data_IF_157629422043
#
_entry.id   IF_157629422043
#
_cell.length_a   1.000
_cell.length_b   1.000
_cell.length_c   1.000
_cell.angle_alpha   90.00
_cell.angle_beta   90.00
_cell.angle_gamma   90.00
#
_symmetry.space_group_name_H-M   'P 1'
#
loop_
_entity.id
_entity.type
_entity.pdbx_description
1 polymer ?
#
# COMPACT_ATOMS: atom_id res chain seq x y z
N UNK A 1 37.45 -7.85 -18.33
CA UNK A 1 36.77 -7.44 -19.27
C UNK A 1 35.61 -8.36 -18.97
N UNK A 2 34.50 -8.09 -18.46
CA UNK A 2 33.13 -8.51 -18.45
C UNK A 2 32.48 -7.49 -18.57
N UNK A 3 31.49 -7.11 -19.51
CA UNK A 3 30.37 -5.78 -19.75
C UNK A 3 29.29 -6.36 -19.16
N UNK A 4 28.62 -6.13 -18.09
CA UNK A 4 27.41 -6.35 -18.02
C UNK A 4 26.71 -5.25 -18.84
N UNK A 5 25.94 -5.70 -20.13
CA UNK A 5 25.30 -4.95 -20.59
C UNK A 5 23.86 -4.76 -19.93
N UNK A 6 23.71 -3.82 -18.89
CA UNK A 6 22.23 -3.45 -18.00
C UNK A 6 21.53 -2.86 -19.16
N UNK A 7 20.79 -3.31 -20.61
CA UNK A 7 19.72 -3.07 -21.53
C UNK A 7 18.63 -2.99 -19.99
N UNK A 8 17.97 -2.29 -19.38
CA UNK A 8 17.38 -2.70 -18.77
C UNK A 8 16.80 -1.11 -18.25
N UNK A 9 15.80 -1.19 -18.74
CA UNK A 9 14.49 -0.55 -18.66
C UNK A 9 13.88 0.61 -18.26
N UNK A 10 13.37 1.18 -19.14
CA UNK A 10 12.62 2.39 -18.95
C UNK A 10 11.47 1.83 -19.10
N UNK A 11 10.90 0.67 -18.97
CA UNK A 11 9.79 -0.22 -19.69
C UNK A 11 8.96 -0.68 -18.04
N UNK A 12 9.99 -1.01 -17.08
CA UNK A 12 8.99 -1.65 -15.66
C UNK A 12 9.35 0.11 -14.76
N UNK A 13 8.21 0.15 -14.64
CA UNK A 13 7.71 1.12 -13.18
C UNK A 13 7.84 0.46 -11.94
N UNK A 14 8.56 -0.74 -11.88
CA UNK A 14 9.00 -1.62 -11.19
C UNK A 14 10.09 -1.30 -10.05
N UNK A 15 10.22 -0.56 -8.52
CA UNK A 15 10.60 0.00 -7.76
C UNK A 15 12.02 -1.38 -8.22
N UNK A 16 13.23 -0.20 -7.93
CA UNK A 16 14.03 -1.58 -7.72
C UNK A 16 15.20 -1.27 -6.13
N UNK A 17 15.25 -1.71 -5.02
CA UNK A 17 16.53 -1.86 -3.54
C UNK A 17 17.35 -2.80 -3.96
N UNK A 18 18.64 -1.89 -3.95
CA UNK A 18 19.65 -3.14 -4.25
C UNK A 18 20.32 -3.64 -2.56
N UNK A 19 20.37 -4.75 -2.42
CA UNK A 19 20.80 -5.35 -1.24
C UNK A 19 22.33 -5.59 -1.31
N UNK A 20 23.31 -5.07 -0.88
CA UNK A 20 24.74 -5.48 -0.84
C UNK A 20 25.87 -5.56 -0.05
N UNK A 21 26.59 -6.30 -0.05
CA UNK A 21 27.83 -6.37 0.86
C UNK A 21 28.96 -5.48 0.56
N UNK A 22 29.05 -4.27 -0.44
CA UNK A 22 30.02 -3.32 -0.83
C UNK A 22 29.57 -2.06 -0.30
N UNK A 23 30.16 -1.67 0.50
CA UNK A 23 29.82 -0.74 1.69
C UNK A 23 30.52 1.14 0.65
N UNK A 24 31.27 0.28 -0.16
CA UNK A 24 32.08 1.88 -1.29
C UNK A 24 30.94 3.08 -1.54
N UNK A 25 31.30 4.41 -1.22
CA UNK A 25 30.51 5.40 -1.75
C UNK A 25 30.71 5.37 -3.36
N UNK A 26 31.53 4.71 -3.94
CA UNK A 26 31.38 4.38 -5.76
C UNK A 26 30.56 3.39 -5.51
N UNK A 27 30.34 2.27 -5.12
CA UNK A 27 29.63 1.31 -5.53
C UNK A 27 28.57 1.62 -4.91
N UNK A 28 27.82 2.81 -4.19
CA UNK A 28 26.27 3.64 -4.06
C UNK A 28 25.99 4.10 -5.54
N UNK A 29 26.86 5.04 -5.47
CA UNK A 29 26.57 5.96 -6.74
C UNK A 29 26.33 4.87 -7.88
N UNK A 30 27.22 4.54 -7.85
CA UNK A 30 26.99 3.43 -9.53
C UNK A 30 25.76 2.81 -9.12
N UNK A 31 25.51 2.13 -8.42
CA UNK A 31 24.20 1.04 -8.06
C UNK A 31 23.22 2.13 -8.21
N UNK A 32 22.90 3.47 -7.82
CA UNK A 32 22.00 4.55 -7.70
C UNK A 32 21.88 5.10 -9.31
N UNK A 33 23.01 5.30 -9.93
CA UNK A 33 23.21 5.81 -11.59
C UNK A 33 22.70 4.80 -12.44
N UNK A 34 22.34 3.18 -12.38
CA UNK A 34 21.88 2.61 -12.76
C UNK A 34 20.43 2.25 -12.78
N UNK A 35 19.71 3.56 -12.41
CA UNK A 35 18.31 3.37 -11.90
C UNK A 35 17.31 2.42 -10.75
N UNK A 36 18.93 2.04 -9.82
CA UNK A 36 17.99 1.95 -8.58
C UNK A 36 16.96 2.57 -7.93
N UNK A 37 15.74 2.46 -7.07
CA UNK A 37 15.66 3.64 -6.19
C UNK A 37 15.57 3.90 -5.15
N UNK A 38 16.80 2.84 -4.51
CA UNK A 38 17.45 2.82 -3.16
C UNK A 38 18.27 2.01 -2.76
N UNK A 39 19.42 1.99 -1.64
CA UNK A 39 20.37 1.23 -1.92
C UNK A 39 20.91 0.83 -0.25
N UNK A 40 20.85 -0.49 0.18
CA UNK A 40 21.40 -0.72 1.55
C UNK A 40 22.10 -1.61 1.70
N UNK A 41 23.42 -1.63 2.70
CA UNK A 41 24.30 -2.38 2.51
C UNK A 41 24.44 -3.16 3.83
N UNK A 42 24.56 -4.66 3.48
CA UNK A 42 24.47 -5.88 4.67
C UNK A 42 25.93 -5.41 5.78
N UNK A 43 25.84 -5.81 7.09
CA UNK A 43 24.34 -6.12 7.23
C UNK A 43 23.36 -5.35 7.75
N UNK A 44 22.22 -5.32 7.82
CA UNK A 44 20.95 -4.91 7.88
C UNK A 44 19.91 -5.24 8.70
N UNK A 45 19.62 -4.09 9.47
CA UNK A 45 17.92 -4.42 10.25
C UNK A 45 17.01 -4.89 9.48
N UNK A 46 16.11 -5.78 10.21
CA UNK A 46 14.65 -5.86 9.18
C UNK A 46 13.78 -4.50 9.31
N UNK A 47 13.88 -4.02 9.98
CA UNK A 47 12.48 -2.80 10.05
C UNK A 47 13.47 -1.62 9.19
N UNK A 48 14.61 -1.56 8.90
CA UNK A 48 15.09 -0.53 8.42
C UNK A 48 14.83 -1.06 6.78
N UNK A 49 14.84 -1.82 6.61
CA UNK A 49 14.78 -3.01 5.03
C UNK A 49 12.92 -2.58 5.09
N UNK A 50 12.12 -2.79 5.98
CA UNK A 50 10.59 -2.72 5.59
C UNK A 50 10.48 -1.48 5.13
N UNK A 51 10.60 -0.31 6.15
CA UNK A 51 10.77 1.07 6.26
C UNK A 51 11.06 1.30 4.41
N UNK A 52 12.20 1.13 4.14
CA UNK A 52 12.98 1.39 2.97
C UNK A 52 12.08 0.62 1.60
N UNK A 53 11.32 0.07 1.56
CA UNK A 53 10.27 -1.10 0.78
C UNK A 53 9.28 0.06 0.73
N UNK A 54 8.62 0.42 2.09
CA UNK A 54 7.73 1.28 1.57
C UNK A 54 7.96 2.32 1.34
N UNK A 55 8.78 3.03 1.56
CA UNK A 55 9.10 4.59 1.23
C UNK A 55 9.06 4.46 -0.46
N UNK A 56 10.18 3.14 -1.20
CA UNK A 56 10.29 3.48 -2.22
C UNK A 56 9.12 2.88 -3.33
N UNK A 57 7.77 2.04 -2.74
CA UNK A 57 6.79 1.57 -3.37
C UNK A 57 5.76 2.69 -3.28
N UNK A 58 5.81 3.68 -1.99
CA UNK A 58 5.15 4.83 -1.82
C UNK A 58 5.57 5.70 -3.16
N UNK A 59 6.74 6.13 -3.45
CA UNK A 59 7.18 6.83 -4.29
C UNK A 59 6.77 6.68 -5.53
N UNK A 60 7.38 5.05 -5.87
CA UNK A 60 6.59 4.46 -7.23
C UNK A 60 5.15 4.52 -7.85
N UNK A 61 4.30 4.99 -6.90
CA UNK A 61 3.10 4.83 -7.20
C UNK A 61 2.46 6.50 -7.33
N UNK A 62 3.68 7.88 -7.29
CA UNK A 62 3.50 8.97 -7.24
C UNK A 62 3.21 9.37 -5.68
N UNK A 63 3.13 8.82 -4.78
CA UNK A 63 2.80 9.49 -3.09
C UNK A 63 4.05 9.79 -2.79
N UNK A 64 4.36 10.85 -3.53
CA UNK A 64 5.77 11.74 -2.72
C UNK A 64 5.50 11.74 -1.27
N UNK A 65 4.45 12.31 -0.72
CA UNK A 65 4.33 12.67 0.67
C UNK A 65 3.85 11.32 1.25
N UNK A 66 3.32 11.15 2.80
CA UNK A 66 3.03 9.96 3.35
C UNK A 66 1.31 10.01 3.63
N UNK A 67 0.90 10.78 2.73
CA UNK A 67 -0.79 11.01 2.98
C UNK A 67 -1.31 10.64 1.31
N UNK A 68 -1.89 9.69 1.73
CA UNK A 68 -2.25 9.13 0.15
C UNK A 68 -4.02 9.70 0.43
N UNK A 69 -4.51 10.44 -0.67
CA UNK A 69 -5.68 10.97 -0.62
C UNK A 69 -6.87 10.24 -1.61
N UNK A 70 -7.84 9.96 -1.40
CA UNK A 70 -9.04 8.76 -2.45
C UNK A 70 -10.17 9.72 -1.90
N UNK A 71 -10.65 11.05 -2.97
CA UNK A 71 -11.91 11.41 -2.43
C UNK A 71 -11.28 12.50 -1.64
N UNK A 72 -12.30 12.61 -0.48
CA UNK A 72 -12.57 12.83 0.54
C UNK A 72 -11.91 12.23 2.10
N UNK A 73 -11.52 11.04 1.39
CA UNK A 73 -10.47 9.91 2.53
C UNK A 73 -9.25 10.02 2.18
N UNK A 74 -8.21 10.58 3.55
CA UNK A 74 -7.12 11.02 3.81
C UNK A 74 -6.50 10.02 4.67
N UNK A 75 -5.22 9.48 4.17
CA UNK A 75 -4.71 7.93 5.30
C UNK A 75 -2.90 8.45 4.93
N UNK A 76 -2.87 8.86 6.26
CA UNK A 76 -1.53 9.55 6.52
C UNK A 76 -0.68 7.92 6.99
N UNK A 77 0.38 7.67 6.59
CA UNK A 77 1.70 6.59 6.38
C UNK A 77 1.97 6.74 7.11
N UNK A 78 2.63 7.82 7.76
CA UNK A 78 3.93 8.36 9.07
C UNK A 78 2.87 8.13 10.47
N UNK A 79 1.66 9.13 10.66
CA UNK A 79 0.96 8.99 11.78
C UNK A 79 0.36 7.69 11.78
N UNK A 80 -0.13 7.05 11.22
CA UNK A 80 -1.06 5.73 10.91
C UNK A 80 -2.86 6.58 11.28
N UNK A 81 -3.03 7.55 10.60
CA UNK A 81 -4.21 7.81 10.98
C UNK A 81 -5.13 8.17 9.68
N UNK A 82 -6.17 8.21 9.75
CA UNK A 82 -7.52 8.40 8.63
C UNK A 82 -8.34 9.23 9.32
N UNK A 83 -8.79 9.80 8.19
CA UNK A 83 -9.46 11.20 7.65
C UNK A 83 -10.36 11.11 7.09
N UNK A 84 -11.80 11.29 7.29
CA UNK A 84 -12.43 12.02 6.01
C UNK A 84 -13.80 12.77 6.40
N UNK A 85 -13.58 13.57 4.89
CA UNK A 85 -14.02 15.06 5.25
C UNK A 85 -13.46 16.03 6.75
N UNK A 86 -11.97 15.88 6.67
CA UNK A 86 -11.37 16.28 8.02
C UNK A 86 -12.08 15.92 9.36
N UNK A 87 -12.50 14.74 9.49
CA UNK A 87 -13.04 13.96 10.75
C UNK A 87 -12.31 12.71 10.56
N UNK A 88 -11.48 12.71 12.13
CA UNK A 88 -10.70 11.58 12.29
C UNK A 88 -11.71 10.08 12.18
N UNK A 89 -10.97 9.26 11.67
CA UNK A 89 -11.63 7.73 11.73
C UNK A 89 -10.59 6.91 12.80
N UNK A 90 -11.14 6.70 13.98
CA UNK A 90 -11.16 5.31 14.86
C UNK A 90 -10.84 4.15 13.89
N UNK A 91 -9.77 3.52 13.53
CA UNK A 91 -9.55 2.00 12.93
C UNK A 91 -8.96 1.47 14.13
N UNK A 92 -9.06 -0.08 14.46
CA UNK A 92 -8.04 -1.11 14.96
C UNK A 92 -6.90 -1.16 14.01
N UNK A 93 -5.65 -2.01 14.84
CA UNK A 93 -4.80 -1.93 13.83
C UNK A 93 -4.88 -2.38 12.56
N UNK A 94 -5.49 -3.84 12.94
CA UNK A 94 -5.94 -4.56 11.27
C UNK A 94 -6.88 -4.22 10.39
N UNK A 95 -7.86 -3.31 10.95
CA UNK A 95 -8.44 -2.30 10.42
C UNK A 95 -7.51 -1.14 9.36
N UNK A 96 -6.70 -0.31 10.21
CA UNK A 96 -6.01 0.38 9.70
C UNK A 96 -4.63 -0.05 8.36
N UNK A 97 -4.23 -1.27 8.48
CA UNK A 97 -3.13 -1.96 7.84
C UNK A 97 -3.78 -2.53 6.78
N UNK A 98 -5.17 -2.90 6.60
CA UNK A 98 -6.03 -3.14 5.49
C UNK A 98 -6.34 -2.05 4.41
N UNK A 99 -7.01 -0.90 5.25
CA UNK A 99 -6.99 -0.03 4.39
C UNK A 99 -6.00 0.65 3.76
N UNK A 100 -4.23 1.10 4.98
CA UNK A 100 -3.22 0.82 4.17
C UNK A 100 -2.88 0.32 2.73
N UNK A 101 -2.60 -0.95 2.86
CA UNK A 101 -2.61 -1.63 1.89
C UNK A 101 -3.59 -1.20 0.37
N UNK A 102 -5.15 -0.60 0.73
CA UNK A 102 -6.15 -0.44 -0.25
C UNK A 102 -5.49 0.64 -0.66
N UNK A 103 -5.17 1.58 0.02
CA UNK A 103 -4.72 3.18 -0.46
C UNK A 103 -3.33 3.06 -1.01
N UNK A 104 -2.40 2.13 -1.07
CA UNK A 104 -1.03 2.12 -1.40
C UNK A 104 -1.13 1.45 -2.80
N UNK A 105 -2.48 0.80 -2.99
CA UNK A 105 -2.97 0.02 -4.30
C UNK A 105 -4.36 0.29 -4.97
N UNK A 106 -4.51 1.76 -4.93
CA UNK A 106 -5.69 2.24 -4.78
C UNK A 106 -6.10 2.24 -6.69
N UNK A 107 -7.09 1.55 -6.50
CA UNK A 107 -7.74 1.10 -8.07
C UNK A 107 -7.37 0.01 -8.50
N UNK A 108 -6.61 -1.23 -7.53
CA UNK A 108 -6.33 -2.11 -7.92
C UNK A 108 -7.41 -3.39 -7.08
N UNK A 109 -7.56 -4.54 -7.80
CA UNK A 109 -8.14 -5.12 -6.86
C UNK A 109 -7.52 -6.04 -5.96
N UNK A 110 -7.61 -6.48 -4.99
CA UNK A 110 -7.11 -7.22 -3.91
C UNK A 110 -7.54 -8.24 -3.66
N UNK A 111 -6.89 -9.75 -3.80
CA UNK A 111 -7.93 -10.90 -3.76
C UNK A 111 -8.00 -10.65 -2.03
N UNK A 112 -8.51 -12.01 -1.18
CA UNK A 112 -8.71 -11.77 0.07
C UNK A 112 -7.56 -12.60 0.70
N UNK A 113 -7.41 -13.22 0.06
CA UNK A 113 -5.39 -14.36 -0.01
C UNK A 113 -4.22 -12.90 0.22
N UNK A 114 -4.54 -12.17 -0.80
CA UNK A 114 -3.26 -10.98 -0.33
C UNK A 114 -3.49 -10.28 0.44
N UNK A 115 -4.86 -9.67 1.43
CA UNK A 115 -5.04 -9.06 2.73
C UNK A 115 -4.73 -10.08 3.35
N UNK A 116 -4.80 -11.30 3.98
CA UNK A 116 -4.41 -12.43 4.74
C UNK A 116 -3.22 -12.15 5.33
N UNK A 117 -2.39 -12.69 3.78
CA UNK A 117 -0.99 -12.40 4.16
C UNK A 117 -0.11 -11.52 4.03
N UNK A 118 -0.78 -10.27 3.92
CA UNK A 118 -0.27 -8.77 4.81
C UNK A 118 -0.48 -8.72 6.00
N UNK A 119 -1.67 -9.23 6.76
CA UNK A 119 -2.18 -9.39 8.24
C UNK A 119 -1.57 -9.92 8.79
N UNK A 120 -1.07 -11.20 8.62
CA UNK A 120 -0.80 -12.75 9.94
C UNK A 120 0.71 -13.08 8.93
N UNK A 121 0.94 -12.52 7.92
CA UNK A 121 2.31 -13.03 7.19
C UNK A 121 2.50 -14.41 6.61
N UNK A 122 1.66 -15.07 6.68
CA UNK A 122 1.56 -16.90 6.32
C UNK A 122 1.74 -17.55 7.59
N UNK A 123 2.04 -16.88 8.86
CA UNK A 123 1.54 -17.46 10.28
C UNK A 123 0.26 -17.52 10.56
N UNK A 124 -0.13 -18.90 11.51
CA UNK A 124 -1.46 -18.74 12.42
C UNK A 124 -2.87 -17.76 11.39
N UNK A 125 -2.71 -18.25 10.22
CA UNK A 125 -4.16 -17.14 9.18
C UNK A 125 -5.24 -18.09 9.51
N UNK A 126 -6.45 -16.86 10.43
CA UNK A 126 -7.55 -17.51 10.12
C UNK A 126 -7.91 -17.18 8.64
N UNK A 127 -9.17 -18.01 8.89
CA UNK A 127 -10.12 -18.21 7.53
C UNK A 127 -10.19 -16.95 6.93
N UNK A 128 -10.14 -17.40 5.71
CA UNK A 128 -10.55 -16.50 4.39
C UNK A 128 -11.59 -15.32 4.42
N UNK A 129 -13.37 -15.40 5.35
CA UNK A 129 -14.29 -15.28 5.60
C UNK A 129 -13.86 -14.00 6.66
N UNK A 130 -12.80 -13.56 7.33
CA UNK A 130 -12.12 -12.65 8.42
C UNK A 130 -12.04 -11.23 7.57
N UNK A 131 -11.71 -11.66 6.61
CA UNK A 131 -11.58 -10.32 5.46
C UNK A 131 -12.61 -10.15 5.24
N UNK A 132 -13.58 -10.39 4.61
CA UNK A 132 -15.27 -9.93 4.80
C UNK A 132 -15.58 -9.34 5.89
N UNK A 133 -15.39 -9.51 7.18
CA UNK A 133 -15.55 -9.04 8.33
C UNK A 133 -14.62 -7.41 8.71
N UNK A 134 -13.56 -7.57 8.27
CA UNK A 134 -12.94 -6.40 8.58
C UNK A 134 -13.20 -5.47 7.48
N UNK A 135 -13.72 -5.84 5.68
CA UNK A 135 -14.09 -4.82 5.05
C UNK A 135 -15.32 -4.18 5.09
N UNK A 136 -16.39 -5.26 6.31
CA UNK A 136 -17.80 -4.38 6.41
C UNK A 136 -17.42 -3.26 7.60
N UNK A 137 -16.59 -3.57 8.67
CA UNK A 137 -16.56 -2.71 9.51
C UNK A 137 -15.87 -1.67 9.36
N UNK A 138 -14.68 -1.85 8.25
CA UNK A 138 -14.17 -0.59 7.78
C UNK A 138 -15.01 0.63 6.83
N UNK A 139 -16.06 -0.34 6.14
CA UNK A 139 -17.48 0.50 5.37
C UNK A 139 -18.37 1.13 6.24
N UNK A 140 -18.60 0.36 7.37
CA UNK A 140 -19.14 1.26 8.60
C UNK A 140 -18.27 1.96 8.93
N UNK A 141 -17.20 2.08 9.13
CA UNK A 141 -16.83 3.56 9.93
C UNK A 141 -16.53 4.29 9.30
N UNK A 142 -15.85 4.27 7.80
CA UNK A 142 -16.20 5.04 6.65
C UNK A 142 -17.04 5.86 6.58
N UNK A 143 -17.94 5.37 6.20
CA UNK A 143 -19.50 5.70 5.77
C UNK A 143 -19.86 6.45 6.94
N UNK A 144 -19.68 6.23 7.98
CA UNK A 144 -20.94 7.04 9.15
C UNK A 144 -20.07 8.76 9.13
N UNK A 145 -18.88 8.65 8.86
CA UNK A 145 -18.25 9.96 8.38
C UNK A 145 -18.18 10.88 7.28
N UNK A 146 -18.73 9.83 6.10
CA UNK A 146 -19.35 10.42 5.04
C UNK A 146 -20.45 10.45 4.51
N UNK A 147 -21.45 10.05 5.62
CA UNK A 147 -22.64 10.36 5.42
C UNK A 147 -23.53 9.16 4.35
N UNK A 148 -22.51 7.94 4.10
CA UNK A 148 -22.84 7.26 3.53
C UNK A 148 -22.00 6.72 2.13
N UNK A 149 -20.99 7.03 2.32
CA UNK A 149 -20.18 7.45 0.93
C UNK A 149 -19.54 5.58 0.99
N UNK A 150 -19.40 4.67 0.26
CA UNK A 150 -18.42 3.62 -0.06
C UNK A 150 -17.16 3.82 -0.91
N UNK A 151 -15.76 3.83 -0.26
CA UNK A 151 -14.75 3.71 -0.70
C UNK A 151 -14.17 2.28 -1.40
N UNK A 152 -15.05 1.17 -0.62
CA UNK A 152 -14.24 0.05 -1.00
C UNK A 152 -15.70 -0.61 -1.88
N UNK A 153 -15.10 -0.92 -2.72
CA UNK A 153 -16.38 -1.99 -3.62
C UNK A 153 -15.82 -3.50 -3.68
N UNK A 154 -16.98 -3.91 -3.98
CA UNK A 154 -16.61 -5.58 -3.88
C UNK A 154 -16.41 -5.50 -5.81
N UNK A 155 -15.65 -6.69 -6.09
CA UNK A 155 -15.52 -6.80 -7.02
C UNK A 155 -15.95 -8.51 -6.96
N UNK A 156 -16.76 -8.91 -7.56
CA UNK A 156 -17.41 -10.56 -7.07
C UNK A 156 -16.31 -11.72 -7.78
N UNK A 157 -16.43 -12.58 -7.28
CA UNK A 157 -15.36 -13.41 -7.11
C UNK A 157 -13.45 -13.30 -7.45
N UNK A 158 -13.17 -12.08 -7.19
CA UNK A 158 -11.73 -11.62 -7.44
C UNK A 158 -11.44 -10.65 -5.84
N UNK A 159 -11.80 -10.02 -4.99
CA UNK A 159 -11.88 -9.07 -3.82
C UNK A 159 -12.16 -8.23 -3.63
N UNK A 160 -11.46 -7.26 -3.29
CA UNK A 160 -11.82 -5.64 -3.25
C UNK A 160 -11.01 -4.43 -3.79
N UNK A 161 -11.39 -3.40 -3.98
CA UNK A 161 -10.81 -2.48 -4.82
C UNK A 161 -11.46 -1.03 -4.06
N UNK A 162 -10.19 -0.09 -3.81
CA UNK A 162 -10.55 1.15 -3.17
C UNK A 162 -10.65 2.33 -4.18
N UNK A 163 -11.47 2.74 -4.55
CA UNK A 163 -11.99 3.73 -5.60
C UNK A 163 -13.07 5.01 -4.96
N UNK A 164 -12.47 6.08 -5.66
CA UNK A 164 -13.46 7.48 -5.11
C UNK A 164 -14.94 7.06 -5.20
N UNK A 165 -15.65 7.15 -4.68
CA UNK A 165 -17.17 6.95 -4.66
C UNK A 165 -17.80 7.81 -5.65
N UNK A 166 -18.19 7.24 -6.93
CA UNK A 166 -18.94 8.08 -8.25
C UNK A 166 -20.64 8.30 -7.52
N UNK A 167 -20.98 9.68 -8.14
CA UNK A 167 -21.73 10.01 -7.89
C UNK A 167 -23.23 9.23 -7.99
N UNK A 168 -23.15 7.86 -8.82
CA UNK A 168 -24.36 7.13 -9.22
C UNK A 168 -24.02 5.98 -8.07
N UNK A 169 -23.31 5.77 -7.00
CA UNK A 169 -23.52 4.82 -6.18
C UNK A 169 -24.22 5.95 -4.31
N UNK A 170 -24.80 6.95 -4.82
CA UNK A 170 -25.64 7.40 -3.95
C UNK A 170 -26.91 7.09 -4.00
N UNK A 171 -27.49 6.14 -4.85
CA UNK A 171 -28.56 5.86 -5.31
C UNK A 171 -28.97 4.32 -4.91
N UNK A 172 -28.44 3.68 -4.62
CA UNK A 172 -28.92 2.13 -4.17
C UNK A 172 -29.53 2.23 -3.13
N UNK A 173 -30.77 2.37 -2.40
CA UNK A 173 -31.52 1.84 -1.34
C UNK A 173 -30.96 0.67 -1.33
N UNK A 174 -30.44 0.59 0.32
CA UNK A 174 -30.71 -0.99 1.46
C UNK A 174 -31.77 -1.79 1.00
#
# INVERSE_FOLDING_TARGET
>A
MTGVQTCALPILKTPILILTGLAGIEDKVRGLGFGADDYMTKPFHKDELIARIHAIVRRSKGHAQSVIQTGELVVNLDTKTVEVSAQRVHLTGKEYQMLELLSLRKGTTLTKEMFLNHLYGGMDEPELKIIDVFVCKLRKKLSQSTGGENYIETVWGRGYVLREPSEDDARIPA
#
